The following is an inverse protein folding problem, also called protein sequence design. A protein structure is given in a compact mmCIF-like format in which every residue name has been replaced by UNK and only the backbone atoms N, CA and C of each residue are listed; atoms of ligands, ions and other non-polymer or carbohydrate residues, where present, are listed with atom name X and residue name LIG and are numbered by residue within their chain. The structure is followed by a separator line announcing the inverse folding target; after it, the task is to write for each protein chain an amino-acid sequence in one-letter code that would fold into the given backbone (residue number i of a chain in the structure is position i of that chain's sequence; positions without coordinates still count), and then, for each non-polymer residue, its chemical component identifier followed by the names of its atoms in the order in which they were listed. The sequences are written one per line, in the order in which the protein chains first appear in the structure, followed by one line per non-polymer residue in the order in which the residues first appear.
data_IF_228207053700
#
_entry.id   IF_228207053700
#
_cell.length_a   1.000
_cell.length_b   1.000
_cell.length_c   1.000
_cell.angle_alpha   90.00
_cell.angle_beta   90.00
_cell.angle_gamma   90.00
#
_symmetry.space_group_name_H-M   'P 1'
#
loop_
_entity.id
_entity.type
_entity.pdbx_description
1 polymer ?
#
# COMPACT_ATOMS: atom_id res chain seq x y z
N UNK A 1 27.75 -3.04 26.20
CA UNK A 1 28.82 -1.65 26.98
C UNK A 1 27.16 -0.63 26.97
N UNK A 2 27.74 0.43 28.55
CA UNK A 2 26.81 1.33 28.72
C UNK A 2 27.27 2.45 27.80
N UNK A 3 26.40 3.40 27.26
CA UNK A 3 27.36 4.69 26.17
C UNK A 3 27.38 5.65 27.29
N UNK A 4 28.51 5.81 26.98
CA UNK A 4 29.39 7.01 27.83
C UNK A 4 28.72 8.12 27.97
N UNK A 5 27.72 8.85 27.78
CA UNK A 5 26.36 9.71 28.11
C UNK A 5 26.35 9.32 29.65
N UNK A 6 25.82 7.72 29.54
CA UNK A 6 25.56 6.88 30.84
C UNK A 6 26.95 6.96 31.89
N UNK A 7 27.77 6.52 31.77
CA UNK A 7 28.41 6.81 32.70
C UNK A 7 28.69 7.78 32.84
N UNK A 8 28.88 8.72 32.61
CA UNK A 8 29.48 10.38 32.77
C UNK A 8 27.96 10.55 34.04
N UNK A 9 26.58 10.22 33.29
CA UNK A 9 26.05 10.35 34.84
C UNK A 9 25.90 9.41 36.01
N UNK A 10 26.36 8.44 35.64
CA UNK A 10 26.64 7.73 37.03
C UNK A 10 27.78 8.16 37.40
N UNK A 11 28.80 8.96 37.14
CA UNK A 11 29.87 9.93 38.36
C UNK A 11 29.31 10.91 38.41
N UNK A 12 28.06 11.10 38.12
CA UNK A 12 28.11 12.93 38.29
C UNK A 12 27.06 12.24 39.61
N UNK A 13 26.42 11.43 39.67
CA UNK A 13 25.48 11.15 40.67
C UNK A 13 26.25 10.61 42.22
N UNK A 14 26.94 9.96 41.53
CA UNK A 14 28.00 9.40 42.70
C UNK A 14 28.69 10.97 43.18
N UNK A 15 29.41 11.98 42.64
CA UNK A 15 30.00 13.01 43.03
C UNK A 15 29.30 13.76 44.00
N UNK A 16 27.98 13.65 43.39
CA UNK A 16 27.02 14.37 44.21
C UNK A 16 26.34 13.76 45.41
N UNK A 17 27.09 12.59 45.57
CA UNK A 17 26.45 12.09 47.10
C UNK A 17 25.54 10.62 46.93
N UNK A 18 25.13 10.29 45.58
CA UNK A 18 23.96 9.98 45.61
C UNK A 18 24.15 8.36 45.59
N UNK A 19 23.07 7.60 46.44
CA UNK A 19 23.50 5.92 46.62
C UNK A 19 24.05 4.89 45.45
N UNK A 20 24.76 3.92 45.28
CA UNK A 20 24.52 3.04 44.22
C UNK A 20 23.18 1.98 43.90
N UNK A 21 22.30 2.08 44.96
CA UNK A 21 21.09 1.43 45.30
C UNK A 21 20.08 2.70 44.06
N UNK A 22 19.96 3.90 44.17
CA UNK A 22 19.79 4.83 43.57
C UNK A 22 19.51 4.97 42.58
N UNK A 23 21.45 5.23 41.97
CA UNK A 23 22.06 5.44 40.88
C UNK A 23 21.58 4.14 39.88
N UNK A 24 20.82 3.01 40.66
CA UNK A 24 20.99 1.34 39.69
C UNK A 24 19.39 2.08 39.60
N UNK A 25 18.28 2.28 40.41
CA UNK A 25 17.05 2.94 40.16
C UNK A 25 16.92 3.83 38.82
N UNK A 26 17.86 4.80 39.19
CA UNK A 26 17.06 6.05 38.24
C UNK A 26 18.52 5.50 36.70
N UNK A 27 18.95 4.71 37.18
CA UNK A 27 19.44 4.24 35.11
C UNK A 27 19.16 3.28 34.68
N UNK A 28 18.61 2.38 35.48
CA UNK A 28 18.08 0.61 35.28
C UNK A 28 19.64 -0.29 35.51
N UNK A 29 20.63 0.15 35.76
CA UNK A 29 21.31 -0.04 35.43
C UNK A 29 22.10 -1.29 36.78
N UNK A 30 22.52 -2.22 37.19
CA UNK A 30 23.05 -3.09 38.30
C UNK A 30 24.30 -2.56 39.21
N UNK A 31 23.78 -2.43 40.51
CA UNK A 31 24.67 -2.30 41.17
C UNK A 31 26.32 -2.50 40.86
N UNK A 32 26.05 -3.61 40.56
CA UNK A 32 27.81 -4.39 40.32
C UNK A 32 28.32 -3.79 38.83
N UNK A 33 27.24 -3.56 38.10
CA UNK A 33 27.91 -2.44 36.48
C UNK A 33 28.62 -1.41 37.33
N UNK A 34 27.53 -0.49 38.21
CA UNK A 34 27.74 0.54 38.27
C UNK A 34 29.23 0.40 39.29
N UNK A 35 29.38 -0.23 40.12
CA UNK A 35 30.60 -0.32 40.90
C UNK A 35 32.18 -0.42 39.75
N UNK A 36 31.98 -1.24 38.68
CA UNK A 36 33.07 -1.54 37.69
C UNK A 36 33.71 -0.40 36.66
N UNK A 37 32.26 0.40 36.67
CA UNK A 37 32.74 1.73 35.98
C UNK A 37 32.95 3.16 36.95
N UNK A 38 32.37 3.07 38.27
CA UNK A 38 33.05 3.57 38.91
C UNK A 38 35.06 3.14 39.60
N UNK A 39 35.18 2.26 39.23
CA UNK A 39 36.38 1.68 39.80
C UNK A 39 37.44 1.62 38.43
N UNK A 40 36.91 1.68 37.70
CA UNK A 40 37.66 2.32 36.17
C UNK A 40 37.27 3.02 35.62
N UNK A 41 38.30 4.24 35.88
CA UNK A 41 38.39 5.69 35.43
C UNK A 41 38.39 5.67 33.64
N UNK A 42 38.80 4.91 33.38
CA UNK A 42 39.20 4.61 31.89
C UNK A 42 37.94 3.88 31.44
N UNK A 43 37.11 3.24 31.93
CA UNK A 43 36.10 1.80 31.56
C UNK A 43 35.15 3.03 30.87
N UNK A 44 35.03 2.97 29.62
CA UNK A 44 33.75 4.28 29.08
C UNK A 44 34.31 5.41 28.13
N UNK A 45 35.52 5.70 28.56
CA UNK A 45 36.22 6.55 28.06
C UNK A 45 37.09 6.07 26.57
N UNK A 46 37.44 4.64 26.63
CA UNK A 46 37.80 4.17 25.58
C UNK A 46 37.21 3.24 24.88
N UNK A 47 36.85 3.23 23.70
CA UNK A 47 36.15 2.34 23.07
C UNK A 47 36.94 1.09 22.54
N UNK A 48 37.07 -0.06 23.34
CA UNK A 48 37.96 -1.08 23.26
C UNK A 48 38.13 -1.76 21.41
N UNK A 49 39.23 -1.42 20.50
CA UNK A 49 38.37 -1.66 19.43
C UNK A 49 38.23 -2.85 19.13
N UNK A 50 37.16 -3.22 18.55
CA UNK A 50 36.33 -4.20 18.41
C UNK A 50 37.10 -5.44 18.00
N UNK A 51 37.38 -6.39 18.48
CA UNK A 51 38.25 -7.29 18.22
C UNK A 51 37.26 -7.93 16.67
N UNK A 52 37.99 -7.83 15.60
CA UNK A 52 37.43 -8.40 14.05
C UNK A 52 37.82 -9.87 14.20
N UNK A 53 36.67 -10.37 14.50
CA UNK A 53 36.88 -11.77 14.26
C UNK A 53 36.69 -12.03 12.91
N UNK A 54 37.91 -13.40 12.74
CA UNK A 54 38.23 -14.39 11.57
C UNK A 54 36.77 -14.73 10.72
N UNK A 55 37.18 -14.15 9.33
CA UNK A 55 35.72 -14.59 8.61
C UNK A 55 36.43 -15.54 7.69
N UNK A 56 35.33 -16.08 6.72
CA UNK A 56 35.79 -16.99 5.75
C UNK A 56 36.35 -16.42 4.58
N UNK A 57 35.50 -15.18 4.74
CA UNK A 57 36.01 -14.12 4.02
C UNK A 57 37.50 -13.72 3.27
N UNK A 58 38.13 -13.85 4.94
CA UNK A 58 39.30 -13.10 4.78
C UNK A 58 40.38 -14.44 3.90
N UNK A 59 40.23 -15.37 3.61
CA UNK A 59 40.77 -15.61 2.29
C UNK A 59 40.99 -14.70 1.11
N UNK A 60 39.98 -13.82 0.62
CA UNK A 60 40.40 -13.30 -0.51
C UNK A 60 41.18 -11.88 -0.16
N UNK A 61 42.08 -11.23 -1.28
CA UNK A 61 42.94 -10.24 -1.02
C UNK A 61 41.64 -8.91 -0.81
N UNK A 62 41.92 -7.81 -0.65
CA UNK A 62 41.30 -6.62 -0.31
C UNK A 62 40.81 -6.51 -2.07
N UNK A 63 41.81 -6.33 -3.17
CA UNK A 63 41.67 -6.13 -4.31
C UNK A 63 40.51 -6.95 -5.14
N UNK A 64 40.43 -8.68 -4.72
CA UNK A 64 39.78 -9.25 -5.04
C UNK A 64 38.36 -8.96 -4.72
N UNK A 65 38.28 -8.48 -3.33
CA UNK A 65 36.77 -8.31 -2.85
C UNK A 65 36.33 -7.23 -3.57
N UNK A 66 37.41 -6.27 -3.47
CA UNK A 66 36.27 -4.52 -4.30
C UNK A 66 36.22 -5.58 -5.42
N UNK A 67 36.98 -6.14 -6.27
CA UNK A 67 36.47 -6.20 -7.27
C UNK A 67 35.04 -7.14 -7.72
N UNK A 68 34.95 -8.30 -7.03
CA UNK A 68 33.68 -8.76 -6.79
C UNK A 68 32.54 -8.10 -6.43
N UNK A 69 32.76 -7.26 -5.16
CA UNK A 69 31.88 -5.78 -5.05
C UNK A 69 31.40 -5.35 -5.50
N UNK A 70 32.24 -4.19 -6.62
CA UNK A 70 31.69 -3.77 -7.77
C UNK A 70 30.83 -4.41 -8.82
N UNK A 71 31.34 -5.88 -9.40
CA UNK A 71 30.97 -6.32 -10.44
C UNK A 71 29.31 -6.74 -9.65
N UNK A 72 29.19 -7.45 -8.60
CA UNK A 72 28.03 -7.31 -8.07
C UNK A 72 27.52 -6.20 -7.75
N UNK A 73 27.52 -5.10 -7.77
CA UNK A 73 26.72 -3.61 -7.57
C UNK A 73 26.63 -3.69 -6.25
N UNK A 74 27.54 -4.49 -4.87
CA UNK A 74 27.12 -4.36 -3.54
C UNK A 74 26.12 -5.16 -3.17
N UNK A 75 25.21 -6.02 -4.26
CA UNK A 75 24.74 -6.88 -3.75
C UNK A 75 25.27 -8.01 -2.77
N UNK A 76 25.27 -8.18 -2.02
CA UNK A 76 25.48 -9.22 -0.76
C UNK A 76 24.96 -10.60 -1.05
N UNK A 77 23.97 -10.79 -1.99
CA UNK A 77 23.63 -12.40 -1.89
C UNK A 77 24.46 -13.09 -3.14
N UNK A 78 24.76 -11.67 -4.35
CA UNK A 78 25.73 -12.36 -5.95
C UNK A 78 26.89 -12.14 -5.04
N UNK A 79 26.93 -11.61 -4.61
CA UNK A 79 28.48 -11.49 -3.80
C UNK A 79 29.26 -13.15 -3.14
N UNK A 80 28.16 -13.76 -2.54
CA UNK A 80 28.12 -14.99 -1.87
C UNK A 80 28.58 -15.94 -2.89
N UNK A 81 27.14 -15.58 -4.03
CA UNK A 81 27.50 -16.75 -5.05
C UNK A 81 28.79 -16.73 -5.88
N UNK A 82 28.97 -15.53 -6.49
CA UNK A 82 29.81 -15.44 -6.87
C UNK A 82 31.58 -15.85 -6.12
N UNK A 83 31.54 -15.50 -4.74
CA UNK A 83 32.75 -15.78 -4.08
C UNK A 83 32.72 -17.69 -4.20
N UNK A 84 31.59 -18.03 -3.94
CA UNK A 84 31.65 -19.70 -4.13
C UNK A 84 31.88 -20.26 -5.25
N UNK A 85 30.95 -19.27 -6.18
CA UNK A 85 31.68 -20.37 -7.97
C UNK A 85 33.20 -20.40 -7.94
N UNK A 86 33.93 -18.57 -7.78
CA UNK A 86 34.88 -18.80 -7.83
C UNK A 86 35.99 -19.77 -7.40
N UNK A 87 35.24 -20.28 -6.10
CA UNK A 87 36.45 -21.14 -4.76
C UNK A 87 35.81 -22.65 -5.37
N UNK A 88 34.96 -23.03 -6.32
CA UNK A 88 34.83 -23.97 -6.64
C UNK A 88 35.58 -25.16 -6.88
N UNK A 89 36.54 -24.95 -7.52
CA UNK A 89 37.70 -25.87 -7.99
C UNK A 89 38.59 -25.95 -7.07
N UNK A 90 38.99 -24.84 -5.67
CA UNK A 90 40.16 -25.04 -4.95
C UNK A 90 39.72 -25.89 -3.70
N UNK A 91 38.05 -25.16 -3.25
CA UNK A 91 37.41 -25.45 -1.95
C UNK A 91 36.30 -25.52 -2.47
N UNK A 92 35.71 -27.24 -2.27
CA UNK A 92 34.38 -27.33 -3.20
C UNK A 92 33.18 -27.47 -1.96
N UNK A 93 33.70 -27.60 -1.03
CA UNK A 93 32.47 -27.02 0.16
C UNK A 93 32.74 -25.77 1.04
N UNK A 94 33.22 -24.90 0.48
CA UNK A 94 33.03 -23.66 0.57
C UNK A 94 31.63 -22.89 0.04
N UNK A 95 31.38 -22.17 1.41
CA UNK A 95 30.07 -21.73 1.25
C UNK A 95 29.82 -20.50 2.35
N UNK A 96 29.00 -19.09 2.04
CA UNK A 96 29.21 -18.15 2.64
C UNK A 96 27.63 -17.55 2.33
N UNK A 97 27.69 -17.43 3.72
CA UNK A 97 25.96 -16.58 3.69
C UNK A 97 25.70 -15.36 3.45
N UNK A 98 24.61 -14.79 2.58
CA UNK A 98 24.39 -13.61 2.58
C UNK A 98 24.62 -12.18 3.70
N UNK A 99 24.27 -12.65 5.28
CA UNK A 99 24.29 -12.02 6.30
C UNK A 99 25.87 -12.08 6.52
N UNK A 100 27.15 -13.32 6.50
CA UNK A 100 27.81 -13.18 6.98
C UNK A 100 29.01 -12.21 5.48
N UNK A 101 28.83 -12.30 4.65
CA UNK A 101 28.93 -10.91 3.64
C UNK A 101 28.46 -9.68 3.77
N UNK A 102 27.79 -9.19 4.27
CA UNK A 102 27.01 -8.03 5.11
C UNK A 102 27.88 -7.62 5.94
N UNK A 103 28.25 -8.59 7.42
CA UNK A 103 29.31 -8.60 8.60
C UNK A 103 30.24 -8.30 8.13
N UNK A 104 30.86 -8.54 6.85
CA UNK A 104 32.27 -8.79 6.20
C UNK A 104 32.45 -7.78 6.26
N UNK A 105 31.41 -6.89 4.94
CA UNK A 105 31.70 -5.61 4.50
C UNK A 105 31.31 -4.51 5.57
N UNK A 106 30.43 -4.85 6.75
CA UNK A 106 30.42 -3.92 7.50
C UNK A 106 31.71 -3.63 8.47
N UNK A 107 32.30 -4.68 8.94
CA UNK A 107 33.94 -4.59 9.58
C UNK A 107 34.76 -4.71 9.17
N UNK A 108 35.44 -4.56 7.90
CA UNK A 108 36.21 -4.84 6.99
C UNK A 108 36.20 -3.23 6.15
N UNK A 109 35.56 -3.47 4.95
CA UNK A 109 35.57 -2.35 4.23
C UNK A 109 33.95 -1.29 4.56
N UNK A 110 33.74 -0.69 5.31
CA UNK A 110 32.65 0.65 5.61
C UNK A 110 32.92 1.58 4.29
N UNK A 111 33.94 1.95 4.32
CA UNK A 111 34.18 2.62 2.80
C UNK A 111 33.50 2.22 1.97
N UNK A 112 33.08 1.22 1.54
CA UNK A 112 32.99 0.42 0.18
C UNK A 112 31.42 0.66 0.44
N UNK A 113 30.87 0.73 1.51
CA UNK A 113 29.20 1.31 1.20
C UNK A 113 29.05 2.40 0.79
N UNK A 114 27.73 2.52 -0.17
CA UNK A 114 27.01 3.23 -0.66
C UNK A 114 26.64 4.62 0.92
N UNK A 115 27.17 5.62 1.16
CA UNK A 115 26.36 6.38 1.63
C UNK A 115 24.82 6.70 1.49
N UNK A 116 24.31 6.18 2.75
CA UNK A 116 22.96 6.13 2.43
C UNK A 116 22.60 7.31 2.86
N UNK A 117 22.30 8.15 1.93
CA UNK A 117 22.25 9.89 1.97
C UNK A 117 20.68 9.35 3.14
N UNK A 118 20.94 9.84 4.46
CA UNK A 118 19.79 9.63 5.22
C UNK A 118 18.27 10.16 4.86
N UNK A 119 17.31 9.22 4.93
CA UNK A 119 16.27 9.70 3.72
C UNK A 119 15.93 11.01 4.39
N UNK A 120 15.45 11.74 3.60
CA UNK A 120 15.05 13.05 4.08
C UNK A 120 13.44 13.18 4.61
N UNK A 121 13.17 12.91 6.08
CA UNK A 121 12.12 12.35 6.24
C UNK A 121 10.76 13.32 5.71
N UNK A 122 10.07 12.78 4.96
CA UNK A 122 8.75 13.69 4.37
C UNK A 122 7.80 13.40 5.00
N UNK A 123 7.98 14.95 5.61
CA UNK A 123 6.60 15.27 6.01
C UNK A 123 5.10 15.40 5.69
N UNK A 124 4.36 15.23 6.09
CA UNK A 124 3.15 15.09 5.34
C UNK A 124 2.02 15.46 6.18
N UNK A 125 1.26 16.74 5.92
CA UNK A 125 0.35 17.09 7.08
C UNK A 125 -0.89 15.91 7.12
N UNK A 126 -1.68 16.51 8.17
CA UNK A 126 -2.69 15.71 8.52
C UNK A 126 -3.87 15.88 7.41
N UNK A 127 -4.82 14.69 6.88
CA UNK A 127 -5.56 15.07 5.68
C UNK A 127 -4.88 15.54 4.78
N UNK A 128 -3.60 14.93 4.25
CA UNK A 128 -3.16 15.81 2.54
C UNK A 128 -3.08 14.46 2.05
N UNK A 129 -3.15 13.35 2.34
CA UNK A 129 -2.39 12.45 1.46
C UNK A 129 -3.02 10.71 1.49
N UNK A 130 -3.57 10.46 0.99
CA UNK A 130 -3.87 9.01 0.80
C UNK A 130 -2.78 8.08 -0.20
N UNK A 131 -2.14 7.10 -0.11
CA UNK A 131 -1.79 6.34 -1.18
C UNK A 131 -1.90 4.92 -1.16
N UNK A 132 -2.32 4.53 -2.66
CA UNK A 132 -2.84 3.05 -2.66
C UNK A 132 -2.07 3.05 -3.44
N UNK A 133 -2.25 1.40 -3.85
CA UNK A 133 -1.95 0.17 -4.49
C UNK A 133 -2.25 -1.14 -5.05
N UNK A 134 -1.83 -1.66 -5.70
CA UNK A 134 -2.63 -3.33 -5.74
C UNK A 134 -1.11 -4.02 -5.47
N UNK A 135 -1.20 -5.12 -4.38
CA UNK A 135 -0.46 -5.97 -3.96
C UNK A 135 -1.05 -7.32 -4.75
N UNK A 136 -0.27 -8.03 -4.98
CA UNK A 136 -0.64 -9.56 -5.25
C UNK A 136 0.12 -10.47 -3.65
N UNK A 137 -0.51 -11.43 -3.87
CA UNK A 137 0.12 -12.48 -2.61
C UNK A 137 -0.80 -13.76 -2.93
N UNK A 138 -0.24 -14.82 -2.24
CA UNK A 138 -0.92 -15.96 -2.11
C UNK A 138 -1.64 -16.60 -1.10
N UNK A 139 -2.76 -17.04 -1.09
CA UNK A 139 -3.45 -17.66 0.26
C UNK A 139 -3.56 -19.35 0.20
N UNK A 140 -3.68 -19.64 0.73
CA UNK A 140 -4.35 -21.66 1.10
C UNK A 140 -5.01 -21.44 1.36
N UNK A 141 -7.24 -21.51 0.78
CA UNK A 141 -7.77 -21.65 1.90
C UNK A 141 -8.42 -23.30 2.31
N UNK A 142 -8.80 -23.25 3.13
CA UNK A 142 -9.01 -24.39 4.50
C UNK A 142 -9.94 -25.37 2.89
N UNK A 143 -9.51 -26.87 2.79
CA UNK A 143 -10.00 -27.68 1.69
C UNK A 143 -9.07 -27.50 0.69
N UNK A 144 -8.13 -26.29 0.62
CA UNK A 144 -7.75 -26.47 -1.22
C UNK A 144 -6.70 -26.96 -0.79
N UNK A 145 -6.07 -27.66 -1.92
CA UNK A 145 -4.50 -28.09 -2.30
C UNK A 145 -3.44 -27.10 -2.71
N UNK A 146 -4.06 -25.94 -3.44
CA UNK A 146 -2.97 -25.60 -4.17
C UNK A 146 -3.02 -23.64 -3.26
N UNK A 147 -2.46 -22.69 -3.24
CA UNK A 147 -2.36 -21.46 -3.20
C UNK A 147 -3.12 -20.71 -4.10
N UNK A 148 -4.77 -19.63 -4.15
CA UNK A 148 -4.71 -18.91 -4.59
C UNK A 148 -4.16 -17.67 -4.73
N UNK A 149 -4.04 -17.04 -5.91
CA UNK A 149 -2.93 -15.57 -6.17
C UNK A 149 -4.01 -14.40 -5.58
N UNK A 150 -4.26 -14.11 -4.18
CA UNK A 150 -5.13 -12.92 -4.32
C UNK A 150 -4.72 -11.58 -4.88
N UNK A 151 -5.81 -10.65 -5.01
CA UNK A 151 -5.49 -9.52 -5.71
C UNK A 151 -6.11 -8.30 -4.63
N UNK A 152 -5.19 -7.35 -3.68
CA UNK A 152 -5.81 -7.13 -2.91
C UNK A 152 -5.60 -5.27 -3.17
N UNK A 153 -6.42 -4.78 -3.23
CA UNK A 153 -6.04 -3.34 -2.67
C UNK A 153 -5.53 -2.73 -1.68
N UNK A 154 -4.86 -1.99 -1.54
CA UNK A 154 -4.07 -1.30 -0.43
C UNK A 154 -4.13 0.15 -0.34
N UNK A 155 -4.32 0.63 0.68
CA UNK A 155 -4.54 2.37 1.06
C UNK A 155 -3.84 2.53 1.85
N UNK A 156 -3.12 3.81 2.14
CA UNK A 156 -2.41 4.07 3.69
C UNK A 156 -2.61 5.64 3.72
N UNK A 157 -3.45 5.92 4.84
CA UNK A 157 -2.66 7.87 4.96
C UNK A 157 -1.67 8.05 5.40
N UNK A 158 -0.94 9.40 4.68
CA UNK A 158 0.37 8.92 5.11
C UNK A 158 0.94 10.20 6.12
N UNK A 159 -0.06 10.29 6.88
CA UNK A 159 0.46 10.88 8.03
C UNK A 159 0.42 9.76 9.22
N UNK A 160 -1.41 9.52 9.72
CA UNK A 160 -1.11 8.81 10.97
C UNK A 160 -0.79 6.96 10.11
N UNK A 161 -0.86 6.59 8.98
CA UNK A 161 -0.47 5.26 8.92
C UNK A 161 -1.67 4.40 8.81
N UNK A 162 -2.76 5.15 9.07
CA UNK A 162 -4.10 4.02 8.88
C UNK A 162 -4.01 3.30 7.65
N UNK A 163 -4.37 2.44 7.33
CA UNK A 163 -3.89 1.23 6.61
C UNK A 163 -5.47 1.01 6.41
N UNK A 164 -5.80 -0.01 5.18
CA UNK A 164 -6.55 -0.34 4.11
C UNK A 164 -6.87 -1.48 3.49
N UNK A 165 -7.10 -2.23 3.38
CA UNK A 165 -6.93 -3.66 2.93
C UNK A 165 -8.34 -4.04 1.83
N UNK A 166 -8.47 -4.16 0.94
CA UNK A 166 -9.62 -4.94 0.50
C UNK A 166 -9.04 -6.14 -0.68
N UNK A 167 -9.86 -7.11 -0.09
CA UNK A 167 -9.44 -8.62 -1.19
C UNK A 167 -10.43 -8.40 -2.91
N UNK A 168 -9.80 -8.14 -3.98
CA UNK A 168 -10.93 -8.11 -5.01
C UNK A 168 -10.86 -9.00 -5.81
N UNK A 169 -11.87 -9.13 -6.53
CA UNK A 169 -11.49 -10.21 -7.72
C UNK A 169 -10.74 -10.44 -9.07
N UNK A 170 -9.96 -9.04 -9.14
CA UNK A 170 -9.36 -8.48 -10.58
C UNK A 170 -8.66 -7.62 -9.77
N UNK A 171 -7.97 -7.15 -10.95
CA UNK A 171 -6.95 -5.64 -11.25
C UNK A 171 -7.57 -4.55 -12.08
N UNK A 172 -9.23 -4.85 -12.21
CA UNK A 172 -9.80 -3.98 -13.59
C UNK A 172 -10.20 -2.26 -12.16
N UNK A 173 -10.29 -1.50 -13.43
CA UNK A 173 -10.58 0.30 -13.08
C UNK A 173 -11.51 0.14 -11.57
N UNK A 174 -12.44 -1.11 -12.43
CA UNK A 174 -13.72 -1.09 -10.99
C UNK A 174 -13.02 -1.35 -9.70
N UNK A 175 -12.61 -2.52 -9.59
CA UNK A 175 -11.90 -3.08 -8.22
C UNK A 175 -10.72 -1.88 -7.63
N UNK A 176 -10.26 -0.87 -8.42
CA UNK A 176 -9.52 0.25 -8.16
C UNK A 176 -10.52 1.74 -7.38
N UNK A 177 -11.88 1.30 -8.03
CA UNK A 177 -12.76 2.47 -7.42
C UNK A 177 -13.49 2.02 -6.49
N UNK A 178 -13.70 0.85 -6.83
CA UNK A 178 -13.92 0.29 -5.23
C UNK A 178 -13.49 0.49 -4.12
N UNK A 179 -12.25 0.11 -4.03
CA UNK A 179 -11.13 -0.07 -3.00
C UNK A 179 -10.66 1.64 -2.31
N UNK A 180 -10.86 2.19 -3.59
CA UNK A 180 -10.49 4.01 -3.23
C UNK A 180 -12.16 4.14 -2.38
N UNK A 181 -13.78 3.83 -2.98
CA UNK A 181 -14.77 4.17 -2.63
C UNK A 181 -14.96 3.84 -1.26
N UNK A 182 -14.54 2.53 -0.89
CA UNK A 182 -14.66 1.77 0.35
C UNK A 182 -13.58 2.37 1.82
N UNK A 183 -12.25 2.51 1.38
CA UNK A 183 -11.30 3.16 1.72
C UNK A 183 -11.86 4.60 2.24
N UNK A 184 -12.12 5.29 1.83
CA UNK A 184 -12.45 6.96 2.33
C UNK A 184 -14.01 6.81 3.08
N UNK A 185 -15.10 5.86 2.32
CA UNK A 185 -16.08 5.71 3.45
C UNK A 185 -15.21 5.34 4.59
N UNK A 186 -15.25 4.59 5.06
CA UNK A 186 -14.40 3.96 6.24
C UNK A 186 -13.77 5.10 6.99
N UNK A 187 -12.62 5.75 6.43
CA UNK A 187 -11.43 6.33 6.81
C UNK A 187 -11.40 7.62 6.58
N UNK A 188 -12.25 8.42 5.89
CA UNK A 188 -12.10 9.96 5.37
C UNK A 188 -12.19 10.34 4.23
N UNK A 189 -12.19 11.78 3.37
CA UNK A 189 -11.49 11.69 2.57
C UNK A 189 -10.82 12.56 2.91
N UNK A 190 -8.79 12.39 2.04
CA UNK A 190 -8.02 13.60 2.26
C UNK A 190 -7.59 14.64 1.05
N UNK A 191 -6.98 15.20 1.12
CA UNK A 191 -6.89 16.55 0.17
C UNK A 191 -6.35 15.65 -1.16
N UNK A 192 -5.40 14.94 -1.05
CA UNK A 192 -4.79 13.85 -2.63
C UNK A 192 -4.58 12.62 -2.02
N UNK A 193 -4.94 11.68 -3.26
CA UNK A 193 -4.82 10.33 -3.75
C UNK A 193 -3.61 10.58 -4.72
N UNK A 194 -2.68 10.16 -3.90
CA UNK A 194 -1.19 9.19 -4.81
C UNK A 194 -1.14 7.80 -5.17
N UNK A 195 -1.47 7.96 -6.39
CA UNK A 195 -1.48 6.40 -7.23
C UNK A 195 0.02 6.07 -8.05
N UNK A 196 0.00 4.98 -8.30
CA UNK A 196 1.21 4.72 -9.18
C UNK A 196 0.51 4.81 -10.41
N UNK A 197 1.03 4.63 -12.12
CA UNK A 197 0.85 5.05 -13.30
C UNK A 197 0.20 3.64 -13.65
N UNK A 198 -0.88 2.94 -13.21
CA UNK A 198 -1.60 2.21 -13.28
C UNK A 198 -2.47 2.56 -14.76
N UNK A 199 -2.42 1.53 -15.53
CA UNK A 199 -3.44 1.79 -16.52
C UNK A 199 -4.80 1.86 -16.00
N UNK A 200 -5.51 1.23 -14.74
CA UNK A 200 -6.77 1.35 -14.17
C UNK A 200 -7.04 2.48 -14.04
N UNK A 201 -5.47 3.66 -13.72
CA UNK A 201 -6.11 4.90 -13.16
C UNK A 201 -5.49 6.30 -13.76
N UNK A 202 -4.20 5.71 -14.54
CA UNK A 202 -3.42 6.63 -15.58
C UNK A 202 -3.97 6.23 -16.81
N UNK A 203 -3.78 7.09 -17.86
CA UNK A 203 -3.68 7.06 -19.23
C UNK A 203 -2.39 6.57 -20.17
N UNK A 204 -2.21 5.89 -20.78
CA UNK A 204 -0.60 5.42 -21.17
C UNK A 204 -0.45 6.76 -22.03
N UNK A 205 0.73 6.78 -22.63
CA UNK A 205 1.12 8.21 -23.43
C UNK A 205 1.45 9.52 -23.03
N UNK A 206 1.10 9.81 -22.01
CA UNK A 206 1.55 10.93 -21.40
C UNK A 206 3.32 11.53 -21.48
N UNK A 207 3.27 12.73 -21.60
CA UNK A 207 4.76 13.26 -21.55
C UNK A 207 4.74 13.19 -19.80
N UNK A 208 6.32 12.74 -19.42
CA UNK A 208 6.55 12.71 -18.40
C UNK A 208 6.31 14.66 -17.29
N UNK A 209 5.44 14.60 -16.35
CA UNK A 209 5.44 15.77 -15.88
C UNK A 209 3.77 15.87 -15.90
N UNK A 210 3.22 15.17 -16.97
CA UNK A 210 1.79 15.81 -17.16
C UNK A 210 1.02 14.10 -17.15
N UNK A 211 0.25 13.96 -16.23
CA UNK A 211 -0.43 12.66 -15.94
C UNK A 211 -2.05 13.04 -16.15
N UNK A 212 -2.31 12.70 -17.05
CA UNK A 212 -3.29 12.56 -17.83
C UNK A 212 -4.41 11.17 -16.92
N UNK A 213 -5.38 11.67 -16.03
CA UNK A 213 -5.84 10.40 -15.27
C UNK A 213 -7.20 9.57 -16.21
N UNK A 214 -7.77 8.90 -15.93
CA UNK A 214 -8.40 7.97 -16.50
C UNK A 214 -9.75 8.88 -16.10
N UNK A 215 -10.93 9.02 -16.98
CA UNK A 215 -12.37 10.13 -16.88
C UNK A 215 -12.62 9.27 -15.68
N UNK A 216 -13.05 7.89 -15.38
CA UNK A 216 -13.67 7.92 -14.06
C UNK A 216 -13.02 8.03 -13.08
N UNK A 217 -11.87 7.98 -13.37
CA UNK A 217 -10.94 8.05 -11.90
C UNK A 217 -11.34 9.41 -11.47
N UNK A 218 -10.45 10.09 -12.35
CA UNK A 218 -10.67 11.77 -12.88
C UNK A 218 -12.01 12.29 -12.23
N UNK A 219 -13.34 12.16 -13.13
CA UNK A 219 -14.41 12.55 -12.28
C UNK A 219 -15.00 12.04 -10.64
N UNK A 220 -14.34 10.99 -10.39
CA UNK A 220 -14.73 10.71 -8.95
C UNK A 220 -13.72 11.53 -7.93
N UNK A 221 -12.47 11.97 -8.30
CA UNK A 221 -11.66 12.62 -7.70
C UNK A 221 -12.82 14.11 -7.69
N UNK A 222 -12.97 14.98 -8.71
CA UNK A 222 -13.37 16.05 -8.99
C UNK A 222 -14.63 16.25 -8.39
N UNK A 223 -15.48 15.22 -8.03
CA UNK A 223 -16.73 14.92 -7.40
C UNK A 223 -16.84 15.21 -5.93
N UNK A 224 -15.85 14.53 -5.48
CA UNK A 224 -15.70 14.51 -4.17
C UNK A 224 -14.27 15.57 -3.39
N UNK A 225 -13.96 16.46 -4.60
CA UNK A 225 -12.91 17.54 -4.27
C UNK A 225 -11.42 16.94 -3.96
N UNK A 226 -11.20 15.54 -4.10
CA UNK A 226 -9.55 15.57 -3.88
C UNK A 226 -8.75 15.52 -5.46
N UNK A 227 -7.18 15.79 -5.17
CA UNK A 227 -6.36 16.25 -6.25
C UNK A 227 -6.21 14.89 -6.37
N UNK A 228 -6.38 14.10 -7.45
CA UNK A 228 -5.57 12.97 -7.80
C UNK A 228 -4.44 13.19 -8.52
N UNK A 229 -2.70 12.52 -7.70
CA UNK A 229 -1.72 12.71 -8.37
C UNK A 229 -1.09 11.27 -8.83
N UNK A 230 -0.13 11.23 -9.85
CA UNK A 230 0.81 10.13 -9.93
C UNK A 230 1.67 10.38 -9.37
N UNK A 231 2.63 8.85 -9.67
CA UNK A 231 4.06 8.56 -8.62
C UNK A 231 4.68 9.08 -10.44
N UNK A 232 6.01 10.23 -9.43
CA UNK A 232 6.92 10.40 -10.67
C UNK A 232 7.42 9.00 -11.31
N UNK A 233 7.84 8.81 -12.18
CA UNK A 233 8.37 7.39 -12.73
C UNK A 233 9.82 7.76 -12.41
N UNK A 234 10.53 6.08 -11.84
CA UNK A 234 11.72 6.53 -11.40
C UNK A 234 11.97 6.95 -10.23
N UNK A 235 11.28 7.34 -9.84
CA UNK A 235 11.22 8.05 -8.00
C UNK A 235 10.91 6.97 -7.25
N UNK A 236 10.92 5.79 -6.83
CA UNK A 236 10.19 4.57 -5.76
C UNK A 236 9.83 5.50 -4.48
N UNK A 237 10.56 6.28 -4.15
CA UNK A 237 10.82 6.81 -2.89
C UNK A 237 9.67 7.32 -2.22
N UNK A 238 8.73 7.96 -2.84
CA UNK A 238 7.33 8.63 -3.24
C UNK A 238 6.17 7.33 -2.62
N UNK A 239 6.31 6.44 -2.70
CA UNK A 239 5.42 5.06 -2.47
C UNK A 239 5.63 4.50 -1.45
N UNK A 240 6.96 4.70 -0.92
CA UNK A 240 7.39 3.64 0.61
C UNK A 240 6.50 3.11 1.78
N UNK A 241 5.36 4.05 2.04
CA UNK A 241 4.58 3.65 2.22
C UNK A 241 3.84 2.37 2.18
N UNK A 242 2.59 2.86 1.09
CA UNK A 242 1.86 1.55 0.84
C UNK A 242 2.93 0.61 0.19
N UNK A 243 4.01 0.35 -0.18
CA UNK A 243 4.57 -0.55 -0.60
C UNK A 243 5.34 -1.27 0.86
N UNK A 244 5.29 -0.66 1.88
CA UNK A 244 5.66 -1.52 3.30
C UNK A 244 4.74 -1.54 3.97
N UNK A 245 3.17 -1.76 3.87
CA UNK A 245 1.99 -1.65 3.63
C UNK A 245 1.83 -3.28 3.21
N UNK A 246 1.76 -3.63 1.52
CA UNK A 246 1.80 -4.64 1.05
C UNK A 246 2.31 -5.81 1.78
N UNK A 247 4.05 -5.24 2.11
CA UNK A 247 4.98 -6.13 2.67
C UNK A 247 4.34 -6.51 3.89
N UNK A 248 4.15 -5.86 4.75
CA UNK A 248 3.50 -5.93 6.12
C UNK A 248 2.05 -6.85 5.71
N UNK A 249 1.46 -7.08 4.90
CA UNK A 249 -0.09 -7.96 4.47
C UNK A 249 1.03 -9.75 4.48
N UNK A 250 1.72 -9.66 3.28
CA UNK A 250 2.44 -10.27 3.07
C UNK A 250 2.83 -12.02 4.07
N UNK A 251 3.75 -10.79 4.86
CA UNK A 251 5.02 -11.66 5.75
C UNK A 251 4.48 -11.12 7.02
N UNK A 252 2.93 -10.80 7.29
CA UNK A 252 2.91 -10.95 8.40
C UNK A 252 1.56 -11.51 8.77
N UNK A 253 0.38 -10.60 8.57
CA UNK A 253 -1.25 -10.97 8.24
C UNK A 253 -1.38 -12.01 7.38
N UNK A 254 -0.99 -12.70 6.47
CA UNK A 254 -1.18 -13.55 5.60
C UNK A 254 -0.26 -15.03 6.69
N UNK A 255 0.71 -14.56 6.96
CA UNK A 255 1.18 -15.57 7.61
C UNK A 255 0.79 -16.37 8.39
N UNK A 256 0.34 -15.41 9.72
CA UNK A 256 -0.59 -15.65 10.71
C UNK A 256 -1.66 -16.15 10.15
N UNK A 257 -2.41 -15.90 9.52
CA UNK A 257 -3.44 -16.18 8.97
C UNK A 257 -3.70 -18.19 8.14
N UNK A 258 -2.62 -18.38 7.51
CA UNK A 258 -2.16 -19.39 7.06
C UNK A 258 -1.50 -19.94 8.37
N UNK A 259 -0.75 -19.84 9.17
CA UNK A 259 -0.47 -20.65 10.38
C UNK A 259 -1.42 -21.31 11.25
N UNK A 260 -2.51 -20.28 11.53
CA UNK A 260 -3.88 -20.58 11.92
C UNK A 260 -4.47 -21.90 11.22
N UNK A 261 -4.91 -21.39 9.90
CA UNK A 261 -5.45 -22.83 9.25
C UNK A 261 -4.67 -23.76 9.11
N UNK A 262 -3.51 -23.64 9.49
CA UNK A 262 -2.48 -25.21 8.95
C UNK A 262 -2.11 -25.59 10.66
N UNK A 263 -2.62 -25.01 11.67
CA UNK A 263 -2.28 -25.89 13.04
C UNK A 263 -3.80 -25.43 14.26
N UNK A 264 -4.21 -24.93 14.00
CA UNK A 264 -4.88 -24.62 14.86
C UNK A 264 -6.43 -25.77 14.52
N UNK A 265 -6.68 -26.30 15.14
CA UNK A 265 -8.01 -27.38 15.08
C UNK A 265 -9.46 -26.19 15.26
N UNK A 266 -10.38 -26.39 14.37
CA UNK A 266 -11.69 -25.42 14.43
C UNK A 266 -11.31 -23.77 13.65
N UNK A 267 -10.01 -23.44 13.17
CA UNK A 267 -10.00 -22.23 12.62
C UNK A 267 -9.78 -22.74 11.07
N UNK A 268 -10.91 -22.12 10.16
CA UNK A 268 -10.90 -22.53 8.76
C UNK A 268 -11.23 -21.17 8.42
N UNK A 269 -10.70 -21.07 7.02
CA UNK A 269 -10.67 -19.74 6.11
C UNK A 269 -11.26 -20.51 4.78
N UNK A 270 -12.56 -20.26 4.22
CA UNK A 270 -12.56 -21.08 3.35
C UNK A 270 -12.59 -20.34 1.99
N UNK A 271 -12.93 -18.43 2.08
CA UNK A 271 -13.96 -17.72 1.14
C UNK A 271 -12.67 -16.47 1.42
N UNK A 272 -12.68 -15.45 0.30
CA UNK A 272 -11.45 -14.30 0.60
C UNK A 272 -12.76 -13.40 1.17
N UNK A 273 -14.39 -13.32 1.64
CA UNK A 273 -14.71 -13.04 2.73
C UNK A 273 -14.30 -12.70 4.13
N UNK A 274 -14.52 -14.33 4.57
CA UNK A 274 -13.79 -14.87 5.20
C UNK A 274 -12.25 -14.23 6.08
N UNK A 275 -11.45 -14.58 4.72
CA UNK A 275 -10.21 -13.95 4.70
C UNK A 275 -10.17 -12.03 4.89
N UNK A 276 -10.90 -11.67 4.04
CA UNK A 276 -11.39 -10.01 4.31
C UNK A 276 -11.81 -10.01 5.95
N UNK A 277 -12.54 -10.31 6.44
CA UNK A 277 -12.85 -10.02 7.88
C UNK A 277 -11.84 -10.33 9.01
N UNK A 278 -10.59 -11.53 8.28
CA UNK A 278 -9.50 -11.78 9.58
C UNK A 278 -8.49 -10.88 9.34
N UNK A 279 -8.61 -9.81 7.93
CA UNK A 279 -7.28 -8.97 7.39
C UNK A 279 -7.82 -7.71 8.88
N UNK A 280 -9.43 -7.16 8.55
CA UNK A 280 -9.69 -6.73 9.21
C UNK A 280 -9.70 -6.10 10.17
N UNK A 281 -9.95 -7.67 11.02
CA UNK A 281 -9.45 -8.07 12.77
C UNK A 281 -7.87 -7.61 12.57
N UNK A 282 -7.47 -8.23 12.16
CA UNK A 282 -5.77 -7.80 12.34
C UNK A 282 -5.27 -6.38 12.41
N UNK A 283 -6.04 -5.77 11.03
CA UNK A 283 -5.27 -4.60 11.79
C UNK A 283 -6.30 -3.60 12.52
N UNK A 284 -7.56 -3.91 13.10
CA UNK A 284 -7.57 -3.62 14.17
C UNK A 284 -6.86 -3.35 15.63
N UNK A 285 -6.17 -4.65 15.21
CA UNK A 285 -5.51 -4.96 16.57
C UNK A 285 -4.39 -4.03 16.36
N UNK A 286 -3.64 -4.50 15.06
CA UNK A 286 -2.65 -3.39 15.12
C UNK A 286 -2.50 -2.24 15.46
N UNK A 287 -3.49 -1.24 15.14
CA UNK A 287 -3.79 -0.23 14.96
C UNK A 287 -3.83 0.41 16.63
N UNK A 288 -3.85 -0.04 17.73
CA UNK A 288 -3.38 -0.08 18.91
C UNK A 288 -2.40 -0.34 19.57
N UNK A 289 -1.01 -0.55 18.71
CA UNK A 289 0.33 -0.90 19.33
C UNK A 289 1.24 0.23 19.42
N UNK A 290 1.42 0.50 19.75
CA UNK A 290 2.63 1.59 19.68
C UNK A 290 3.85 1.47 19.04
N UNK A 291 4.34 2.11 18.14
CA UNK A 291 5.14 1.85 17.13
C UNK A 291 5.90 2.77 16.69
N UNK A 292 4.97 4.22 16.30
CA UNK A 292 5.87 5.22 15.64
C UNK A 292 6.14 6.23 16.82
N UNK A 293 7.50 6.74 16.57
CA UNK A 293 8.63 7.12 17.06
C UNK A 293 7.95 8.76 16.60
N UNK A 294 7.36 9.63 17.39
CA UNK A 294 7.32 11.02 17.41
C UNK A 294 8.74 11.73 17.83
N UNK A 295 8.54 13.28 17.17
CA UNK A 295 10.21 14.12 17.48
C UNK A 295 10.12 13.97 19.14
N UNK A 296 9.14 13.87 19.87
CA UNK A 296 9.59 13.79 21.75
C UNK A 296 10.05 12.44 22.02
N UNK A 297 10.37 11.85 21.04
CA UNK A 297 11.10 10.46 21.71
C UNK A 297 9.97 9.42 22.21
N UNK A 298 8.65 9.86 22.34
CA UNK A 298 7.55 8.63 22.80
C UNK A 298 7.39 8.01 21.22
N UNK A 299 6.79 6.97 21.40
CA UNK A 299 5.46 6.16 20.86
C UNK A 299 4.65 5.95 20.60
N UNK A 300 3.84 6.18 19.70
CA UNK A 300 2.64 6.89 19.63
C UNK A 300 1.81 5.11 18.21
N UNK A 301 0.60 5.03 18.79
CA UNK A 301 -0.31 3.89 18.31
C UNK A 301 -0.57 4.71 16.45
N UNK A 302 -1.25 4.06 15.74
CA UNK A 302 -1.99 3.99 14.70
C UNK A 302 -3.47 4.99 14.80
N UNK A 303 -4.25 4.26 15.75
CA UNK A 303 -4.95 5.44 16.61
C UNK A 303 -4.75 6.77 16.83
N UNK A 304 -3.92 6.71 17.89
CA UNK A 304 -3.35 8.15 18.12
C UNK A 304 -2.70 9.09 16.87
N UNK A 305 -2.47 8.96 16.11
CA UNK A 305 -2.13 9.44 14.95
C UNK A 305 -3.58 9.73 13.96
N UNK A 306 -4.17 8.98 13.93
CA UNK A 306 -5.36 8.90 13.02
C UNK A 306 -6.37 10.14 14.21
N UNK A 307 -6.36 10.10 14.98
CA UNK A 307 -7.18 10.95 16.22
C UNK A 307 -6.82 12.54 15.48
N UNK A 308 -5.38 12.92 15.55
CA UNK A 308 -5.21 13.86 15.21
C UNK A 308 -4.96 14.21 13.65
N UNK A 309 -5.39 13.16 12.71
CA UNK A 309 -5.82 13.74 11.40
C UNK A 309 -7.09 13.94 11.35
N UNK A 310 -8.19 12.80 11.58
CA UNK A 310 -9.64 12.74 11.50
C UNK A 310 -10.23 14.08 11.56
N UNK A 311 -9.65 15.42 12.21
CA UNK A 311 -10.14 16.68 12.06
C UNK A 311 -10.42 16.89 10.44
N UNK A 312 -9.02 16.33 10.04
CA UNK A 312 -8.71 17.39 8.27
C UNK A 312 -8.94 16.37 7.33
N UNK A 313 -9.99 15.30 7.43
CA UNK A 313 -10.44 14.73 6.65
C UNK A 313 -12.23 15.22 6.33
N UNK A 314 -12.21 14.58 5.46
CA UNK A 314 -14.01 15.10 5.18
C UNK A 314 -14.57 14.03 5.22
N UNK A 315 -16.24 13.49 6.15
CA UNK A 315 -16.71 12.08 6.03
C UNK A 315 -17.37 12.15 5.12
N UNK A 316 -18.35 11.20 4.72
CA UNK A 316 -19.00 10.66 4.02
C UNK A 316 -20.14 11.02 3.37
N UNK A 317 -21.13 11.42 4.53
CA UNK A 317 -22.54 12.03 4.50
C UNK A 317 -22.40 12.70 3.20
N UNK A 318 -21.73 13.26 2.79
CA UNK A 318 -21.96 13.99 1.31
C UNK A 318 -21.05 12.84 0.40
N UNK A 319 -20.83 11.48 0.63
CA UNK A 319 -20.25 10.88 -0.48
C UNK A 319 -21.48 9.87 -0.63
N UNK A 320 -22.56 9.37 -0.15
CA UNK A 320 -23.47 8.53 -0.06
C UNK A 320 -24.32 10.02 -1.65
N UNK A 321 -24.27 11.35 -1.14
CA UNK A 321 -25.54 11.72 -1.71
C UNK A 321 -24.98 12.01 -2.94
N UNK A 322 -23.18 12.34 -3.24
CA UNK A 322 -23.34 13.22 -4.41
C UNK A 322 -22.80 11.48 -5.06
N UNK A 323 -22.62 10.27 -4.66
CA UNK A 323 -22.82 9.20 -5.63
C UNK A 323 -24.33 8.58 -6.40
N UNK A 324 -25.05 9.73 -5.27
CA UNK A 324 -26.36 8.54 -5.99
C UNK A 324 -27.29 9.81 -7.38
N UNK A 325 -26.27 10.60 -7.60
CA UNK A 325 -26.64 11.35 -8.72
C UNK A 325 -25.60 11.13 -9.89
N UNK A 326 -25.36 9.89 -9.86
CA UNK A 326 -24.28 9.25 -10.90
C UNK A 326 -24.24 9.83 -12.34
N UNK A 327 -23.27 10.88 -12.56
CA UNK A 327 -23.15 11.56 -14.06
C UNK A 327 -21.60 10.95 -14.30
N UNK A 328 -21.09 10.30 -15.00
CA UNK A 328 -19.62 9.58 -15.20
C UNK A 328 -19.40 9.78 -16.48
N UNK A 329 -18.13 10.38 -16.31
CA UNK A 329 -17.63 10.19 -18.02
C UNK A 329 -17.18 9.14 -18.78
N UNK A 330 -17.57 8.34 -19.95
CA UNK A 330 -17.22 7.91 -20.35
C UNK A 330 -16.93 8.00 -22.22
N UNK A 331 -15.63 7.61 -22.49
CA UNK A 331 -14.83 7.71 -23.88
C UNK A 331 -16.16 6.37 -24.49
N UNK A 332 -16.67 6.61 -25.56
CA UNK A 332 -17.11 5.63 -26.86
C UNK A 332 -16.50 5.15 -27.28
N UNK A 333 -16.45 3.55 -27.15
CA UNK A 333 -15.26 2.76 -27.72
C UNK A 333 -15.19 3.47 -29.08
N UNK A 334 -14.41 2.98 -30.41
CA UNK A 334 -14.31 2.69 -31.90
C UNK A 334 -15.40 1.72 -32.51
N UNK A 335 -15.85 0.64 -31.66
CA UNK A 335 -17.12 -0.26 -32.01
C UNK A 335 -18.31 0.30 -31.82
N UNK A 336 -18.50 1.85 -31.07
CA UNK A 336 -19.71 2.58 -31.14
C UNK A 336 -20.48 1.57 -30.12
N UNK A 337 -19.69 0.51 -29.14
CA UNK A 337 -21.00 -0.25 -28.38
C UNK A 337 -20.09 0.21 -27.05
N UNK A 338 -21.02 0.35 -26.06
CA UNK A 338 -20.95 1.12 -24.93
C UNK A 338 -21.59 -0.09 -23.95
N UNK A 339 -20.47 0.07 -22.94
CA UNK A 339 -21.11 -1.18 -21.53
C UNK A 339 -21.56 -0.79 -20.59
N UNK A 340 -23.02 -0.81 -19.86
CA UNK A 340 -23.44 -0.16 -18.62
C UNK A 340 -24.52 -1.30 -17.87
N UNK A 341 -24.16 -1.34 -16.49
CA UNK A 341 -25.41 -1.63 -15.84
C UNK A 341 -25.15 -3.74 -16.73
N UNK A 342 -23.86 -4.01 -17.39
CA UNK A 342 -23.47 -5.84 -17.75
C UNK A 342 -24.05 -5.97 -19.22
N UNK A 343 -25.04 -4.68 -19.66
CA UNK A 343 -25.42 -4.39 -20.89
C UNK A 343 -25.04 -3.71 -22.00
N UNK A 344 -24.58 -4.34 -23.16
CA UNK A 344 -24.40 -3.49 -24.48
C UNK A 344 -24.92 -2.41 -24.89
N UNK A 345 -24.81 -1.83 -25.54
CA UNK A 345 -25.82 -0.21 -26.38
C UNK A 345 -25.04 0.39 -26.67
N UNK A 346 -25.61 -0.04 -28.37
CA UNK A 346 -25.03 0.56 -29.50
C UNK A 346 -25.38 2.05 -29.85
N UNK A 347 -24.45 3.08 -29.45
CA UNK A 347 -24.84 4.66 -29.46
C UNK A 347 -24.00 4.67 -31.45
N UNK A 348 -24.33 5.73 -32.16
CA UNK A 348 -24.22 6.14 -33.34
C UNK A 348 -22.49 6.18 -33.63
N UNK A 349 -22.38 5.50 -34.77
CA UNK A 349 -20.73 5.51 -34.90
C UNK A 349 -20.19 6.56 -35.30
N UNK A 350 -20.70 8.00 -35.30
CA UNK A 350 -20.31 9.48 -35.42
C UNK A 350 -19.68 10.16 -34.53
N UNK A 351 -19.96 9.34 -32.94
CA UNK A 351 -19.67 9.68 -31.76
C UNK A 351 -18.60 8.81 -31.04
N UNK A 352 -17.65 7.89 -32.21
CA UNK A 352 -17.00 7.02 -31.93
C UNK A 352 -15.69 7.76 -31.07
N UNK A 353 -14.81 7.35 -30.10
CA UNK A 353 -13.24 8.17 -29.43
C UNK A 353 -14.18 9.46 -29.05
N UNK A 354 -15.45 9.74 -29.19
CA UNK A 354 -15.60 10.79 -28.74
C UNK A 354 -15.83 10.76 -26.63
N UNK A 355 -15.57 12.09 -25.95
CA UNK A 355 -16.25 12.22 -24.28
C UNK A 355 -17.55 12.29 -24.54
N UNK A 356 -18.34 11.62 -23.39
CA UNK A 356 -20.00 11.36 -23.17
C UNK A 356 -19.45 11.61 -21.89
N UNK A 357 -21.12 11.83 -21.35
CA UNK A 357 -21.24 11.41 -19.85
C UNK A 357 -22.42 10.88 -20.05
N UNK A 358 -22.91 9.83 -18.49
CA UNK A 358 -23.98 9.38 -18.70
C UNK A 358 -24.41 9.52 -17.16
N UNK A 359 -25.43 9.93 -17.18
CA UNK A 359 -26.58 10.28 -15.93
C UNK A 359 -27.17 9.56 -16.00
N UNK A 360 -27.73 8.71 -14.53
CA UNK A 360 -28.24 8.10 -13.84
C UNK A 360 -29.83 8.24 -13.46
N UNK A 361 -30.56 8.32 -13.44
CA UNK A 361 -31.72 8.77 -13.03
C UNK A 361 -31.80 7.77 -11.50
N UNK A 362 -32.92 7.91 -10.60
CA UNK A 362 -33.11 7.42 -9.59
C UNK A 362 -34.02 6.41 -9.96
N UNK A 363 -34.65 5.76 -10.96
CA UNK A 363 -35.62 4.68 -11.49
C UNK A 363 -34.71 4.07 -12.33
N UNK A 364 -33.35 4.39 -12.61
CA UNK A 364 -32.61 2.97 -13.11
C UNK A 364 -32.52 3.87 -14.19
N UNK A 365 -33.48 4.58 -14.94
CA UNK A 365 -32.72 5.09 -16.71
C UNK A 365 -31.89 6.13 -16.49
N UNK A 366 -31.22 6.06 -17.96
CA UNK A 366 -30.33 6.92 -18.23
C UNK A 366 -29.64 7.73 -19.29
N UNK A 367 -29.34 8.73 -19.38
CA UNK A 367 -28.59 9.48 -20.65
C UNK A 367 -27.34 9.46 -20.73
N UNK A 368 -27.18 9.05 -22.32
CA UNK A 368 -25.29 9.31 -22.56
C UNK A 368 -25.50 10.56 -23.44
N UNK A 369 -25.06 11.95 -22.87
CA UNK A 369 -24.69 12.82 -23.64
C UNK A 369 -23.72 13.26 -23.85
N UNK A 370 -23.11 14.54 -24.83
CA UNK A 370 -22.23 14.51 -24.91
C UNK A 370 -21.61 16.30 -24.20
N UNK A 371 -20.12 16.26 -23.88
CA UNK A 371 -20.35 17.49 -22.58
C UNK A 371 -20.82 18.86 -23.36
N UNK A 372 -21.23 18.85 -24.61
CA UNK A 372 -22.12 20.06 -25.14
C UNK A 372 -23.91 19.81 -24.75
N UNK A 373 -24.17 18.80 -23.35
CA UNK A 373 -25.05 18.72 -23.34
C UNK A 373 -26.28 17.63 -24.70
N UNK A 374 -25.38 17.73 -25.27
CA UNK A 374 -26.80 17.00 -26.75
C UNK A 374 -26.90 15.24 -26.30
N UNK A 375 -27.78 14.85 -25.93
CA UNK A 375 -27.75 13.32 -25.55
C UNK A 375 -27.77 13.02 -27.01
N UNK A 376 -27.25 11.74 -26.86
CA UNK A 376 -27.15 10.98 -27.88
C UNK A 376 -27.77 9.30 -27.73
N UNK A 377 -27.97 9.46 -26.41
CA UNK A 377 -28.33 7.98 -26.29
C UNK A 377 -30.02 8.27 -25.02
N UNK A 378 -30.80 7.91 -25.04
CA UNK A 378 -31.67 7.93 -23.70
C UNK A 378 -32.31 6.51 -23.51
N UNK A 379 -31.84 5.90 -22.14
CA UNK A 379 -33.18 4.42 -21.80
C UNK A 379 -34.48 5.53 -21.54
N UNK A 380 -35.07 4.52 -21.51
CA UNK A 380 -36.90 5.06 -21.15
C UNK A 380 -37.35 3.98 -20.11
N UNK A 381 -36.37 3.20 -19.74
CA UNK A 381 -36.95 1.81 -18.77
C UNK A 381 -36.05 2.04 -17.62
N UNK A 382 -36.96 1.20 -16.71
CA UNK A 382 -35.70 0.92 -15.40
C UNK A 382 -34.46 -0.12 -15.25
N UNK A 383 -33.75 -0.33 -14.61
CA UNK A 383 -32.52 -0.88 -14.86
C UNK A 383 -32.89 -2.46 -15.07
N UNK A 384 -33.90 -3.10 -15.51
CA UNK A 384 -34.39 -4.38 -15.72
C UNK A 384 -34.95 -4.42 -16.99
N UNK A 385 -35.21 -3.63 -18.00
CA UNK A 385 -34.83 -3.71 -19.08
C UNK A 385 -34.26 -2.98 -19.66
N UNK A 386 -32.83 -3.02 -19.19
CA UNK A 386 -31.68 -1.92 -20.17
C UNK A 386 -31.07 -2.94 -21.17
N UNK A 387 -31.32 -4.11 -21.45
CA UNK A 387 -31.06 -5.32 -22.50
C UNK A 387 -31.84 -4.79 -23.67
N UNK A 388 -32.86 -4.01 -23.76
CA UNK A 388 -33.95 -4.01 -24.82
C UNK A 388 -33.79 -3.10 -25.51
N UNK A 389 -32.96 -1.91 -25.30
CA UNK A 389 -32.72 -0.68 -25.74
C UNK A 389 -30.88 -0.58 -26.70
N UNK A 390 -31.66 -0.18 -28.34
CA UNK A 390 -30.47 0.35 -28.92
C UNK A 390 -30.83 1.94 -29.61
N UNK A 391 -29.53 2.40 -30.10
CA UNK A 391 -29.76 3.91 -30.40
C UNK A 391 -29.90 3.47 -31.68
N UNK A 392 -31.13 4.28 -32.30
CA UNK A 392 -31.73 3.94 -33.73
C UNK A 392 -31.22 5.51 -34.44
N UNK A 393 -30.44 5.43 -35.36
CA UNK A 393 -29.99 6.56 -35.93
C UNK A 393 -30.60 7.47 -36.69
N UNK A 394 -31.71 6.40 -37.21
CA UNK A 394 -32.64 7.31 -37.75
C UNK A 394 -34.14 8.32 -37.41
N UNK A 395 -34.00 7.41 -36.28
CA UNK A 395 -34.84 8.39 -35.58
C UNK A 395 -34.89 8.74 -34.13
N UNK A 396 -33.18 9.10 -34.11
CA UNK A 396 -32.47 9.76 -32.77
C UNK A 396 -33.19 9.52 -31.50
N UNK A 397 -33.64 8.28 -31.66
CA UNK A 397 -34.33 7.87 -30.49
C UNK A 397 -34.08 6.18 -30.18
N UNK A 398 -34.50 5.84 -28.80
CA UNK A 398 -34.07 4.90 -28.63
C UNK A 398 -34.92 3.47 -28.79
N UNK A 399 -34.56 2.80 -29.73
CA UNK A 399 -35.16 1.13 -30.12
C UNK A 399 -35.09 0.57 -29.90
N UNK A 400 -35.75 -0.69 -29.52
CA UNK A 400 -35.70 -2.19 -28.72
C UNK A 400 -34.38 -2.42 -29.47
N UNK A 401 -33.67 -3.14 -27.83
CA UNK A 401 -32.36 -3.52 -28.57
C UNK A 401 -32.94 -5.41 -28.82
N UNK A 402 -31.92 -6.04 -29.25
CA UNK A 402 -31.99 -7.18 -29.49
C UNK A 402 -31.13 -7.97 -28.65
N UNK A 403 -31.25 -8.73 -27.83
CA UNK A 403 -31.03 -9.63 -26.38
C UNK A 403 -29.57 -10.21 -26.57
N UNK A 404 -28.64 -9.29 -26.35
CA UNK A 404 -27.13 -10.19 -26.39
C UNK A 404 -27.42 -11.13 -25.05
N UNK A 405 -27.31 -11.98 -25.67
CA UNK A 405 -26.86 -13.26 -24.29
C UNK A 405 -25.73 -13.28 -23.89
N UNK A 406 -25.69 -12.42 -22.40
CA UNK A 406 -24.26 -12.58 -21.89
C UNK A 406 -24.83 -12.84 -20.02
N UNK A 407 -24.48 -13.96 -19.97
CA UNK A 407 -25.26 -14.05 -18.40
C UNK A 407 -24.15 -13.57 -17.22
N UNK A 408 -23.59 -12.53 -17.61
CA UNK A 408 -23.13 -11.06 -16.70
C UNK A 408 -23.23 -10.41 -15.88
N UNK A 409 -24.09 -10.72 -14.14
CA UNK A 409 -24.52 -9.32 -13.42
C UNK A 409 -23.86 -8.25 -13.55
N UNK A 410 -24.70 -7.14 -13.56
CA UNK A 410 -24.23 -5.92 -13.97
C UNK A 410 -23.34 -5.77 -13.09
N UNK A 411 -21.99 -4.98 -13.35
CA UNK A 411 -21.18 -4.60 -12.64
C UNK A 411 -21.19 -3.47 -12.01
N UNK A 412 -21.76 -2.31 -12.52
CA UNK A 412 -22.35 -1.45 -12.29
C UNK A 412 -23.37 -1.18 -11.01
N UNK A 413 -24.25 -2.21 -10.90
CA UNK A 413 -25.60 -2.49 -9.60
C UNK A 413 -24.60 -3.21 -8.21
N UNK A 414 -23.76 -3.78 -8.67
CA UNK A 414 -22.91 -4.52 -7.49
C UNK A 414 -22.01 -3.30 -7.03
N UNK A 415 -21.80 -2.13 -7.91
CA UNK A 415 -21.04 -1.24 -7.12
C UNK A 415 -21.49 0.02 -6.19
N UNK A 416 -22.89 0.01 -6.95
CA UNK A 416 -23.69 1.15 -6.33
C UNK A 416 -24.34 -0.05 -5.01
N UNK A 417 -24.46 -0.92 -5.02
CA UNK A 417 -25.33 -1.81 -4.26
C UNK A 417 -24.06 -2.07 -2.70
N UNK A 418 -22.72 -2.20 -3.56
CA UNK A 418 -21.80 -2.19 -2.19
C UNK A 418 -21.25 -0.75 -1.98
N UNK A 419 -21.32 0.11 -2.12
CA UNK A 419 -21.61 1.53 -1.81
C UNK A 419 -22.51 1.74 -0.73
N UNK A 420 -23.40 1.16 -0.96
CA UNK A 420 -24.69 1.46 -0.03
C UNK A 420 -24.75 0.96 0.68
N UNK A 421 -24.23 -0.69 1.47
CA UNK A 421 -23.83 -1.55 2.22
C UNK A 421 -22.90 -0.93 2.72
N UNK A 422 -21.81 -0.38 2.22
CA UNK A 422 -20.90 0.23 3.13
C UNK A 422 -21.65 1.48 3.76
N UNK A 423 -22.48 2.32 3.36
CA UNK A 423 -23.02 3.68 4.16
C UNK A 423 -23.84 3.40 5.09
N UNK A 424 -24.83 2.26 4.88
CA UNK A 424 -25.82 2.27 6.63
C UNK A 424 -25.15 2.02 7.65
N UNK A 425 -25.47 2.74 8.40
CA UNK A 425 -24.58 1.98 9.67
C UNK A 425 -24.48 0.99 10.57
N UNK A 426 -23.39 0.19 10.93
CA UNK A 426 -23.82 -0.97 11.30
C UNK A 426 -24.34 -0.48 12.84
N UNK A 427 -25.65 -0.93 13.10
CA UNK A 427 -26.23 -0.41 14.38
C UNK A 427 -25.94 -1.66 15.48
#
# INVERSE_FOLDING_TARGET
MISDEVVQRIRRYRSEGVSLREISRATGISVNTIRRYLADPMLGMVSRPKQIRKSKLDILSKESFESIYRACKGNCAAIALAVKLMLQETQPEFSVSRSAVRRYLLSRYPELRPQKLDPVPFFVEPGQQLQIDFVQCEFRFTGHSDPTVLKVFEAVYSYSRRAFFLICPDLTQKSWLTGITQCLARWGIPRQILCDNDIGLVRRGVKPGEAKFNPRFQWLCDTIGVQPKACRPLRPQTKGRVERLGSTLKHSCLVVAQSLVDTKQGFEIHTAEQLQAFVDQWLHQQADIPKYLIPNGRKVSENDLYAQEKPFLVFPEKLASLLQVATYPLIIPRSAVVWLHGTKFRVSPRYAQQLAEVTFAADGSFIIALPSGLPIFRSGISAENLSRYRWDERLETPAFAEEIDDDRESSADRFLEQINDCLEPQS
#
